data_IF_999066315092
#
_entry.id   IF_999066315092
#
_cell.length_a   1.000
_cell.length_b   1.000
_cell.length_c   1.000
_cell.angle_alpha   90.00
_cell.angle_beta   90.00
_cell.angle_gamma   90.00
#
_symmetry.space_group_name_H-M   'P 1'
#
loop_
_entity.id
_entity.type
_entity.pdbx_description
1 polymer ?
#
# COMPACT_ATOMS: atom_id res chain seq x y z
N UNK A 1 -0.67 -35.16 -32.79
CA UNK A 1 0.05 -34.49 -31.92
C UNK A 1 -0.02 -32.77 -32.41
N UNK A 2 -0.87 -32.93 -33.56
CA UNK A 2 -0.98 -31.40 -34.14
C UNK A 2 -2.54 -30.21 -32.85
N UNK A 3 -3.15 -31.53 -32.02
CA UNK A 3 -4.13 -30.57 -31.23
C UNK A 3 -3.62 -30.61 -30.09
N UNK A 4 -2.50 -31.30 -29.80
CA UNK A 4 -1.50 -30.86 -28.37
C UNK A 4 -0.39 -29.53 -28.49
N UNK A 5 -0.03 -29.81 -29.71
CA UNK A 5 0.76 -28.14 -30.10
C UNK A 5 -0.29 -27.06 -30.42
N UNK A 6 -1.48 -27.25 -30.63
CA UNK A 6 -2.54 -26.37 -30.82
C UNK A 6 -2.77 -25.87 -29.31
N UNK A 7 -3.39 -26.75 -28.18
CA UNK A 7 -3.06 -26.44 -26.61
C UNK A 7 -1.98 -25.83 -26.10
N UNK A 8 -0.51 -26.08 -26.58
CA UNK A 8 0.34 -25.62 -26.07
C UNK A 8 0.59 -23.76 -26.52
N UNK A 9 0.12 -23.98 -27.95
CA UNK A 9 0.27 -22.22 -27.87
C UNK A 9 -1.12 -21.48 -27.36
N UNK A 10 -1.94 -21.96 -27.46
CA UNK A 10 -3.29 -21.44 -26.45
C UNK A 10 -2.55 -20.57 -24.90
N UNK A 11 -2.06 -22.14 -24.33
CA UNK A 11 -1.43 -21.83 -22.97
C UNK A 11 -0.63 -20.76 -22.93
N UNK A 12 0.35 -20.78 -24.12
CA UNK A 12 1.19 -19.91 -23.88
C UNK A 12 1.10 -18.17 -24.48
N UNK A 13 -0.17 -18.42 -24.75
CA UNK A 13 -0.86 -16.80 -24.92
C UNK A 13 -1.25 -16.16 -24.02
N UNK A 14 -1.89 -17.02 -23.03
CA UNK A 14 -2.51 -16.70 -21.62
C UNK A 14 -1.33 -16.14 -20.68
N UNK A 15 -0.21 -16.37 -20.81
CA UNK A 15 1.04 -16.22 -19.91
C UNK A 15 1.46 -14.63 -20.48
N UNK A 16 1.27 -14.58 -21.87
CA UNK A 16 1.70 -13.17 -22.59
C UNK A 16 0.75 -12.01 -22.04
N UNK A 17 -0.27 -12.10 -21.69
CA UNK A 17 -1.24 -10.91 -21.29
C UNK A 17 -0.79 -10.40 -20.10
N UNK A 18 -0.26 -11.44 -18.88
CA UNK A 18 0.50 -10.68 -17.66
C UNK A 18 1.82 -10.42 -18.13
N UNK A 19 2.33 -10.76 -18.74
CA UNK A 19 3.62 -10.10 -19.04
C UNK A 19 3.49 -8.77 -19.86
N UNK A 20 2.59 -8.51 -20.67
CA UNK A 20 2.50 -7.00 -21.29
C UNK A 20 2.22 -5.52 -19.66
N UNK A 21 1.57 -5.78 -19.53
CA UNK A 21 1.16 -4.86 -18.28
C UNK A 21 2.70 -4.71 -17.65
N UNK A 22 3.48 -5.89 -17.18
CA UNK A 22 4.59 -5.96 -16.16
C UNK A 22 5.33 -5.09 -16.94
N UNK A 23 5.36 -5.11 -18.54
CA UNK A 23 6.29 -4.88 -19.89
C UNK A 23 6.55 -3.23 -20.08
N UNK A 24 5.26 -2.45 -19.86
CA UNK A 24 5.32 -1.20 -19.69
C UNK A 24 5.24 -0.27 -18.46
N UNK A 25 5.74 -0.74 -17.38
CA UNK A 25 6.14 -0.24 -16.05
C UNK A 25 7.21 -0.46 -15.55
N UNK A 26 8.18 -1.81 -16.42
CA UNK A 26 9.61 -1.67 -16.13
C UNK A 26 10.16 -0.57 -16.70
N UNK A 27 10.74 0.41 -15.70
CA UNK A 27 11.85 1.37 -16.51
C UNK A 27 12.88 1.28 -16.21
N UNK A 28 13.72 2.26 -16.79
CA UNK A 28 14.86 1.73 -16.17
C UNK A 28 15.46 3.12 -15.24
N UNK A 29 15.82 3.25 -13.71
CA UNK A 29 15.95 3.75 -12.99
C UNK A 29 17.26 4.45 -12.33
N UNK A 30 18.40 2.72 -13.30
CA UNK A 30 19.44 3.02 -12.71
C UNK A 30 20.29 4.64 -12.77
N UNK A 31 19.89 5.26 -13.53
CA UNK A 31 20.51 7.05 -13.73
C UNK A 31 19.89 7.94 -12.78
N UNK A 32 18.97 7.35 -12.00
CA UNK A 32 18.01 8.61 -11.34
C UNK A 32 18.82 8.49 -9.60
N UNK A 33 19.95 9.18 -9.32
CA UNK A 33 20.62 9.19 -7.65
C UNK A 33 19.27 9.94 -6.88
N UNK A 34 19.49 9.03 -6.14
CA UNK A 34 18.83 8.66 -4.64
C UNK A 34 19.35 8.18 -3.63
N UNK A 35 19.30 9.13 -2.11
CA UNK A 35 20.56 8.13 -1.42
C UNK A 35 19.40 8.88 -0.07
N UNK A 36 18.47 7.89 0.44
CA UNK A 36 17.60 8.20 1.23
C UNK A 36 18.50 7.69 2.60
N UNK A 37 18.38 8.71 3.56
CA UNK A 37 19.10 8.03 4.89
C UNK A 37 18.34 8.21 5.90
N UNK A 38 18.23 7.03 6.77
CA UNK A 38 16.77 6.27 7.73
C UNK A 38 17.54 7.12 9.23
N UNK A 39 16.88 8.37 9.85
CA UNK A 39 17.33 8.24 10.91
C UNK A 39 16.69 7.53 12.32
N UNK A 40 17.10 7.23 13.18
CA UNK A 40 16.31 6.09 14.07
C UNK A 40 16.43 6.50 15.39
N UNK A 41 15.38 7.40 15.17
CA UNK A 41 14.68 8.12 16.46
C UNK A 41 14.81 6.96 17.35
N UNK A 42 14.04 5.90 17.25
CA UNK A 42 13.85 4.69 17.86
C UNK A 42 14.89 4.02 18.52
N UNK A 43 16.00 4.09 17.39
CA UNK A 43 17.20 3.76 18.31
C UNK A 43 17.92 5.41 19.12
N UNK A 44 18.01 6.31 18.73
CA UNK A 44 18.77 7.14 19.58
C UNK A 44 17.88 7.33 21.11
N UNK A 45 16.55 7.19 20.92
CA UNK A 45 15.63 7.43 22.41
C UNK A 45 15.91 7.34 23.30
N UNK A 46 15.69 5.34 22.99
CA UNK A 46 15.64 4.37 23.84
C UNK A 46 17.13 4.05 24.55
N UNK A 47 18.47 4.44 23.34
CA UNK A 47 19.79 4.55 24.16
C UNK A 47 20.07 5.23 24.95
N UNK A 48 19.34 6.81 24.95
CA UNK A 48 19.70 8.24 25.64
C UNK A 48 20.02 7.87 26.65
N UNK A 49 20.96 8.74 27.46
CA UNK A 49 21.29 9.14 29.17
C UNK A 49 20.64 10.32 29.13
N UNK A 50 20.23 10.48 30.76
CA UNK A 50 19.88 11.81 31.08
C UNK A 50 20.49 12.97 30.66
N UNK A 51 22.41 12.62 30.66
CA UNK A 51 23.21 13.74 30.41
C UNK A 51 22.90 13.91 28.60
N UNK A 52 22.46 12.59 27.91
CA UNK A 52 22.68 13.04 26.71
C UNK A 52 21.52 13.60 26.12
N UNK A 53 20.14 13.57 26.62
CA UNK A 53 19.13 14.10 26.17
C UNK A 53 18.91 15.23 25.32
N UNK A 54 19.75 16.47 25.65
CA UNK A 54 19.48 17.22 25.34
C UNK A 54 20.14 17.23 23.76
N UNK A 55 21.22 16.71 23.54
CA UNK A 55 21.34 16.00 22.16
C UNK A 55 21.08 15.67 20.99
N UNK A 56 19.83 14.15 22.29
CA UNK A 56 18.78 13.67 21.37
C UNK A 56 17.70 14.89 21.08
N UNK A 57 17.70 15.86 21.94
CA UNK A 57 16.21 16.45 21.53
C UNK A 57 16.72 17.98 20.63
N UNK A 58 18.21 18.40 20.44
CA UNK A 58 18.26 18.82 19.50
C UNK A 58 18.52 18.19 17.68
N UNK A 59 18.69 17.33 17.96
CA UNK A 59 18.50 16.37 16.86
C UNK A 59 17.07 16.19 15.84
N UNK A 60 15.93 16.08 17.01
CA UNK A 60 14.98 16.00 16.40
C UNK A 60 13.34 16.71 17.34
N UNK A 61 13.90 18.32 17.71
CA UNK A 61 13.06 19.09 18.36
C UNK A 61 11.79 19.02 18.01
N UNK A 62 11.01 18.67 16.82
CA UNK A 62 9.63 18.62 16.53
C UNK A 62 8.85 17.16 17.07
N UNK A 63 9.98 15.95 17.80
CA UNK A 63 9.36 14.83 18.59
C UNK A 63 9.41 15.41 20.03
N UNK A 64 10.08 16.13 20.40
CA UNK A 64 9.80 16.68 21.71
C UNK A 64 8.76 17.99 22.18
N UNK A 65 8.06 18.30 22.50
CA UNK A 65 6.89 18.61 22.74
C UNK A 65 7.71 19.48 24.38
N UNK A 66 6.96 19.97 24.43
CA UNK A 66 7.43 20.97 25.58
C UNK A 66 6.92 20.27 27.50
N UNK A 67 7.71 19.41 27.73
CA UNK A 67 7.89 18.62 28.80
C UNK A 67 8.72 18.14 29.52
N UNK A 68 9.48 18.36 30.97
CA UNK A 68 9.89 18.29 31.49
C UNK A 68 10.67 17.20 31.17
N UNK A 69 12.06 17.06 31.72
CA UNK A 69 12.64 15.80 30.92
C UNK A 69 12.77 14.66 31.43
N UNK A 70 12.29 15.08 32.90
CA UNK A 70 11.55 13.97 33.98
C UNK A 70 10.85 12.70 32.86
N UNK A 71 9.79 13.52 32.21
CA UNK A 71 8.93 12.62 31.45
C UNK A 71 9.27 11.82 30.17
N UNK A 72 10.48 12.32 29.36
CA UNK A 72 11.24 11.41 27.91
C UNK A 72 12.42 10.39 29.08
N UNK A 73 12.69 10.27 30.64
CA UNK A 73 13.35 9.75 31.08
C UNK A 73 12.55 8.60 31.77
N UNK A 74 11.24 8.61 32.07
CA UNK A 74 10.80 7.93 32.63
C UNK A 74 10.37 6.86 31.46
N UNK A 75 9.78 7.90 30.23
CA UNK A 75 9.04 6.87 29.58
C UNK A 75 10.25 5.81 28.71
N UNK A 76 11.33 6.43 28.89
CA UNK A 76 12.59 5.49 28.47
C UNK A 76 13.01 4.03 29.09
N UNK A 77 12.86 4.47 30.39
CA UNK A 77 13.13 3.10 31.55
C UNK A 77 11.87 2.52 31.93
N UNK A 78 10.58 2.99 31.31
CA UNK A 78 9.27 1.99 31.43
C UNK A 78 9.57 0.64 30.60
N UNK A 79 9.35 -0.26 31.80
CA UNK A 79 9.23 -1.80 31.62
C UNK A 79 8.67 -2.14 29.68
N UNK A 80 7.77 -1.66 29.58
CA UNK A 80 6.27 -2.27 28.38
C UNK A 80 7.41 -1.24 27.42
N UNK A 81 7.44 -0.24 27.20
CA UNK A 81 8.72 1.00 26.19
C UNK A 81 9.76 -0.10 25.85
N UNK A 82 10.56 -0.39 27.18
CA UNK A 82 11.66 -0.73 27.19
C UNK A 82 11.47 -2.49 26.34
N UNK A 83 10.31 -3.22 26.18
CA UNK A 83 9.98 -4.28 26.08
C UNK A 83 9.86 -4.23 24.38
N UNK A 84 8.77 -2.98 24.24
CA UNK A 84 8.61 -2.84 22.68
C UNK A 84 9.67 -2.34 21.87
N UNK A 85 11.06 -1.62 22.52
CA UNK A 85 11.98 -1.22 22.03
C UNK A 85 12.48 -2.71 21.64
N UNK A 86 12.82 -3.66 22.05
CA UNK A 86 13.61 -4.86 22.28
C UNK A 86 12.99 -5.71 21.09
N UNK A 87 11.76 -6.22 21.36
CA UNK A 87 10.94 -6.55 19.79
C UNK A 87 10.98 -6.22 18.53
N UNK A 88 11.46 -4.80 18.58
CA UNK A 88 11.07 -4.03 17.54
C UNK A 88 13.07 -4.03 16.82
N UNK A 89 13.87 -4.06 17.61
CA UNK A 89 15.24 -4.71 17.40
C UNK A 89 15.47 -5.75 16.71
N UNK A 90 14.98 -7.33 17.25
CA UNK A 90 14.70 -8.40 16.52
C UNK A 90 14.33 -8.31 15.28
N UNK A 91 13.94 -7.46 14.94
CA UNK A 91 12.78 -7.25 13.95
C UNK A 91 14.15 -6.38 12.51
N UNK A 92 14.58 -5.37 12.84
CA UNK A 92 14.88 -3.81 12.46
C UNK A 92 16.06 -3.41 12.90
N UNK A 93 16.87 -4.58 14.11
CA UNK A 93 18.35 -4.15 14.21
C UNK A 93 19.18 -4.05 12.92
N UNK A 94 18.66 -4.42 11.54
CA UNK A 94 19.37 -4.39 10.17
C UNK A 94 18.09 -3.56 9.24
N UNK A 95 18.75 -2.18 9.14
CA UNK A 95 17.77 -1.53 8.14
C UNK A 95 17.85 -1.31 6.60
N UNK A 96 18.99 -2.31 6.14
CA UNK A 96 19.69 -2.30 4.81
C UNK A 96 18.76 -2.56 4.04
N UNK A 97 17.78 -3.68 4.20
CA UNK A 97 16.50 -4.17 3.80
C UNK A 97 15.54 -2.70 3.34
N UNK A 98 14.76 -2.41 4.23
CA UNK A 98 14.16 -0.73 4.14
C UNK A 98 14.61 0.15 3.65
N UNK A 99 15.97 0.54 3.49
CA UNK A 99 16.35 1.51 2.81
C UNK A 99 16.90 1.36 1.28
N UNK A 100 16.83 0.06 0.95
CA UNK A 100 17.18 -0.37 -0.37
C UNK A 100 15.48 -0.61 -1.03
N UNK A 101 14.65 -0.89 -0.30
CA UNK A 101 13.40 -0.49 -0.79
C UNK A 101 12.95 1.07 -0.69
N UNK A 102 13.23 1.82 0.14
CA UNK A 102 12.60 3.12 0.07
C UNK A 102 13.60 3.89 -1.02
N UNK A 103 15.19 3.61 -1.31
CA UNK A 103 16.01 4.00 -2.34
C UNK A 103 15.16 3.57 -3.68
N UNK A 104 14.98 2.07 -3.60
CA UNK A 104 14.30 1.83 -5.15
C UNK A 104 13.16 2.45 -5.21
N UNK A 105 11.95 2.65 -4.14
CA UNK A 105 10.85 3.19 -4.54
C UNK A 105 10.84 5.18 -4.96
N UNK A 106 11.82 5.69 -4.29
CA UNK A 106 11.66 6.77 -4.38
C UNK A 106 12.64 7.55 -5.81
N UNK A 107 13.77 5.96 -6.38
CA UNK A 107 13.89 6.49 -8.16
C UNK A 107 12.75 6.31 -8.62
N UNK A 108 12.10 5.00 -8.80
CA UNK A 108 10.03 5.35 -9.63
C UNK A 108 9.64 6.69 -9.51
N UNK A 109 9.22 6.70 -8.08
CA UNK A 109 9.16 8.19 -7.86
C UNK A 109 9.39 9.30 -8.29
N UNK A 110 10.34 9.30 -8.63
CA UNK A 110 10.97 10.42 -9.53
C UNK A 110 10.88 10.44 -10.81
N UNK A 111 11.48 9.22 -10.94
CA UNK A 111 11.32 8.79 -12.30
C UNK A 111 10.04 9.21 -13.28
N UNK A 112 8.93 9.02 -12.45
CA UNK A 112 7.21 9.85 -12.83
C UNK A 112 7.28 10.95 -12.89
N UNK A 113 7.80 11.44 -11.49
CA UNK A 113 7.47 12.83 -10.97
C UNK A 113 8.74 13.57 -11.09
N UNK A 114 9.84 14.02 -11.63
CA UNK A 114 11.00 14.34 -11.29
C UNK A 114 11.23 15.76 -10.23
N UNK A 115 10.13 16.20 -10.07
CA UNK A 115 9.63 17.41 -9.26
C UNK A 115 9.77 16.86 -7.59
N UNK A 116 9.39 15.72 -7.43
CA UNK A 116 9.00 15.10 -6.45
C UNK A 116 10.62 15.19 -5.16
N UNK A 117 9.82 15.17 -4.55
CA UNK A 117 11.34 15.48 -3.03
C UNK A 117 11.56 14.43 -2.59
N UNK A 118 12.57 14.20 -1.95
CA UNK A 118 12.68 12.83 -1.15
C UNK A 118 12.58 13.55 0.16
N UNK A 119 11.87 12.96 1.23
CA UNK A 119 11.60 13.89 2.54
C UNK A 119 12.98 12.92 3.27
N UNK A 120 13.11 13.78 4.48
CA UNK A 120 13.63 12.99 5.75
C UNK A 120 12.73 12.03 6.48
N UNK A 121 13.59 11.01 6.14
CA UNK A 121 12.78 9.99 6.93
C UNK A 121 13.39 9.22 8.52
N UNK A 122 12.49 9.00 8.99
CA UNK A 122 12.73 8.99 10.84
C UNK A 122 12.10 7.35 11.14
N UNK A 123 12.59 6.61 11.68
CA UNK A 123 11.81 5.37 12.42
C UNK A 123 11.73 5.65 13.63
N UNK A 124 10.41 5.39 14.24
CA UNK A 124 9.94 5.76 15.84
C UNK A 124 9.25 4.39 16.55
N UNK A 125 8.64 4.34 17.71
CA UNK A 125 8.05 3.46 18.05
C UNK A 125 6.85 4.63 18.33
N UNK A 126 5.86 4.19 18.39
CA UNK A 126 4.40 5.16 18.56
C UNK A 126 3.12 4.29 19.53
N UNK A 127 3.63 3.21 20.41
CA UNK A 127 2.98 2.25 20.80
C UNK A 127 1.94 1.44 20.26
N UNK A 128 1.80 1.49 19.28
CA UNK A 128 1.80 0.59 17.73
C UNK A 128 0.16 1.51 17.77
N UNK A 129 0.02 2.98 17.46
CA UNK A 129 -0.43 3.74 16.88
C UNK A 129 -0.76 2.90 15.27
N UNK A 130 -2.06 2.31 15.18
CA UNK A 130 -2.06 2.02 14.24
C UNK A 130 -2.85 2.69 12.63
N UNK A 131 -3.22 3.98 13.42
CA UNK A 131 -3.72 4.97 12.22
C UNK A 131 -2.89 5.63 11.70
N UNK A 132 -1.95 5.83 12.75
CA UNK A 132 -0.66 6.91 12.02
C UNK A 132 0.63 5.95 12.11
N UNK A 133 0.79 4.78 11.39
CA UNK A 133 2.02 4.34 11.53
C UNK A 133 2.66 4.92 10.58
N UNK A 134 2.40 5.51 9.33
CA UNK A 134 3.29 6.36 8.60
C UNK A 134 2.34 7.37 8.53
N UNK A 135 3.44 8.27 8.82
CA UNK A 135 2.92 10.06 8.46
C UNK A 135 4.03 10.80 7.88
N UNK A 136 3.52 10.53 6.73
CA UNK A 136 4.02 12.05 5.83
C UNK A 136 3.50 12.95 5.50
N UNK A 137 4.84 14.03 5.81
CA UNK A 137 3.96 15.50 5.26
C UNK A 137 5.46 16.21 4.84
N UNK A 138 5.12 16.71 3.60
CA UNK A 138 6.14 16.99 2.71
C UNK A 138 7.49 16.69 2.32
N UNK A 139 8.14 17.15 3.14
CA UNK A 139 9.42 17.24 3.80
C UNK A 139 9.37 15.87 4.91
N UNK A 140 8.90 15.49 5.29
CA UNK A 140 9.28 14.53 6.75
C UNK A 140 8.13 13.07 6.29
N UNK A 141 8.82 12.02 6.54
CA UNK A 141 8.30 10.59 6.51
C UNK A 141 8.86 10.02 7.84
N UNK A 142 7.37 10.15 8.82
CA UNK A 142 8.08 9.11 9.74
C UNK A 142 6.90 7.75 9.67
N UNK A 143 7.79 7.06 10.47
CA UNK A 143 7.64 5.65 10.06
C UNK A 143 7.63 4.73 11.74
N UNK A 144 6.46 3.93 11.96
CA UNK A 144 6.00 3.33 13.69
C UNK A 144 6.70 1.70 12.89
N UNK A 145 8.06 1.87 13.52
CA UNK A 145 7.91 0.17 13.02
C UNK A 145 7.85 -0.85 14.28
N UNK A 146 7.16 -0.68 15.27
CA UNK A 146 6.74 -1.23 16.33
C UNK A 146 5.19 -1.85 15.57
N UNK A 147 4.44 -1.41 14.24
CA UNK A 147 4.25 -2.13 13.80
C UNK A 147 3.85 -3.02 12.70
N UNK A 148 5.11 -3.61 12.92
CA UNK A 148 5.32 -4.06 11.68
C UNK A 148 6.35 -5.46 12.37
N UNK A 149 5.97 -5.84 13.13
CA UNK A 149 6.68 -7.02 14.10
C UNK A 149 6.38 -8.50 13.49
N UNK A 150 5.25 -8.48 12.81
CA UNK A 150 4.72 -9.65 12.35
C UNK A 150 3.56 -10.01 13.06
N UNK A 151 2.78 -10.63 11.85
CA UNK A 151 1.22 -10.41 12.17
C UNK A 151 0.29 -11.42 13.07
N UNK A 152 1.34 -12.21 13.56
CA UNK A 152 1.36 -13.05 14.70
C UNK A 152 1.98 -12.33 15.85
N UNK A 153 2.63 -11.59 15.96
CA UNK A 153 3.40 -11.42 17.66
C UNK A 153 2.12 -10.79 18.92
N UNK A 154 2.54 -10.96 19.84
CA UNK A 154 1.45 -11.06 20.53
C UNK A 154 0.92 -9.55 21.30
N UNK A 155 1.95 -8.11 20.96
CA UNK A 155 1.35 -6.67 20.70
C UNK A 155 -0.10 -6.37 19.68
N UNK A 156 -0.17 -7.58 18.90
CA UNK A 156 -1.12 -7.48 17.86
C UNK A 156 -2.55 -8.69 18.45
N UNK A 157 -2.61 -9.30 19.55
CA UNK A 157 -3.39 -9.93 19.90
C UNK A 157 -4.85 -9.84 20.02
N UNK A 158 -5.01 -8.57 20.68
CA UNK A 158 -6.45 -8.00 20.23
C UNK A 158 -6.71 -6.92 19.48
N UNK A 159 -6.19 -7.08 18.03
CA UNK A 159 -6.53 -6.40 17.16
C UNK A 159 -7.22 -6.93 15.85
N UNK A 160 -8.27 -7.45 15.16
CA UNK A 160 -8.97 -8.11 14.27
C UNK A 160 -7.95 -9.04 13.44
N UNK A 161 -8.20 -10.09 12.91
CA UNK A 161 -7.16 -10.79 11.75
C UNK A 161 -6.95 -9.92 10.64
N UNK A 162 -7.95 -9.47 10.02
CA UNK A 162 -8.11 -8.69 8.87
C UNK A 162 -7.17 -7.08 8.90
N UNK A 163 -6.87 -6.67 10.28
CA UNK A 163 -6.42 -5.62 10.52
C UNK A 163 -5.16 -5.75 10.79
N UNK A 164 -4.37 -7.20 11.42
CA UNK A 164 -2.96 -7.47 11.96
C UNK A 164 -2.68 -8.20 10.60
N UNK A 165 -2.59 -9.14 9.81
CA UNK A 165 -2.70 -9.16 8.68
C UNK A 165 -1.36 -9.00 7.95
N UNK A 166 -1.53 -7.44 7.96
CA UNK A 166 -0.71 -6.46 7.01
C UNK A 166 0.63 -6.32 8.05
N UNK A 167 0.63 -6.65 9.53
CA UNK A 167 1.36 -6.09 10.59
C UNK A 167 3.03 -6.53 10.11
N UNK A 168 3.99 -6.76 8.71
CA UNK A 168 4.39 -7.35 8.37
C UNK A 168 5.36 -6.78 8.12
N UNK A 169 7.05 -6.98 7.99
CA UNK A 169 8.01 -6.22 7.73
C UNK A 169 7.64 -5.58 6.18
N UNK A 170 7.61 -6.73 5.07
CA UNK A 170 7.67 -6.29 3.95
C UNK A 170 6.32 -5.14 3.29
N UNK A 171 5.26 -5.27 4.44
CA UNK A 171 4.31 -4.14 4.05
C UNK A 171 4.58 -2.68 4.68
N UNK A 172 5.77 -2.52 5.36
CA UNK A 172 6.25 -0.78 5.37
C UNK A 172 6.22 -0.30 4.30
N UNK A 173 7.15 -1.01 3.40
CA UNK A 173 7.07 0.04 1.75
C UNK A 173 5.82 0.37 1.31
N UNK A 174 5.04 -0.68 1.10
CA UNK A 174 3.49 -0.48 0.62
C UNK A 174 2.76 1.02 1.44
N UNK A 175 2.87 0.24 2.19
CA UNK A 175 1.86 1.71 3.67
C UNK A 175 2.90 2.99 2.95
N UNK A 176 4.16 3.08 3.33
CA UNK A 176 5.03 4.31 2.92
C UNK A 176 4.43 5.03 1.61
N UNK A 177 4.44 4.00 0.71
CA UNK A 177 3.55 4.33 -1.15
C UNK A 177 2.30 5.04 -0.55
N UNK A 178 1.77 4.35 -0.08
CA UNK A 178 0.44 4.41 0.14
C UNK A 178 -0.22 5.90 0.54
N UNK A 179 0.95 6.16 1.55
CA UNK A 179 0.52 7.65 2.54
C UNK A 179 1.19 8.56 1.64
N UNK A 180 2.42 8.85 0.73
CA UNK A 180 2.59 9.65 0.20
C UNK A 180 1.74 9.37 -1.23
N UNK A 181 1.32 8.76 -2.00
CA UNK A 181 0.06 8.64 -2.95
C UNK A 181 -0.96 9.22 -1.80
N UNK A 182 -1.67 9.09 -0.95
CA UNK A 182 -2.77 9.58 -0.58
C UNK A 182 -2.39 11.56 0.17
N UNK A 183 -1.45 11.79 0.10
CA UNK A 183 -0.99 13.45 0.32
C UNK A 183 -1.62 14.15 -1.03
N UNK A 184 -1.41 12.85 -2.18
CA UNK A 184 -1.66 13.53 -3.88
C UNK A 184 -2.89 13.98 -3.96
N UNK A 185 -3.01 15.23 -4.58
CA UNK A 185 -4.20 15.49 -4.28
C UNK A 185 -4.65 15.54 -5.88
N UNK A 186 -5.47 14.15 -5.89
CA UNK A 186 -6.34 13.32 -7.23
C UNK A 186 -7.50 14.20 -7.40
N UNK A 187 -7.63 14.38 -8.20
CA UNK A 187 -9.30 15.21 -8.93
C UNK A 187 -10.17 15.02 -8.37
N UNK A 188 -11.77 15.36 -8.79
CA UNK A 188 -12.68 15.96 -7.49
C UNK A 188 -13.15 14.31 -6.91
N UNK A 189 -13.65 14.48 -5.51
CA UNK A 189 -14.23 13.24 -5.04
C UNK A 189 -15.25 12.25 -6.38
N UNK A 190 -15.06 11.05 -6.87
CA UNK A 190 -16.15 10.19 -7.06
C UNK A 190 -17.44 10.36 -6.61
N UNK A 191 -18.41 10.06 -7.44
CA UNK A 191 -19.81 9.97 -6.64
C UNK A 191 -20.19 8.51 -6.62
N UNK A 192 -20.22 8.64 -7.96
CA UNK A 192 -20.89 6.96 -8.43
C UNK A 192 -19.65 5.71 -7.54
N UNK A 193 -20.07 4.50 -8.08
CA UNK A 193 -19.47 3.38 -6.71
C UNK A 193 -18.20 3.12 -8.05
N UNK A 194 -18.65 3.05 -9.30
CA UNK A 194 -17.89 2.95 -10.27
C UNK A 194 -16.74 3.92 -10.47
N UNK A 195 -16.91 5.05 -10.26
CA UNK A 195 -16.01 5.89 -10.06
C UNK A 195 -15.29 6.29 -8.60
N UNK A 196 -15.71 5.91 -8.20
CA UNK A 196 -14.80 5.10 -6.76
C UNK A 196 -14.09 3.97 -6.72
N UNK A 197 -14.58 3.23 -7.55
CA UNK A 197 -13.47 1.87 -7.53
C UNK A 197 -12.08 2.07 -8.42
N UNK A 198 -12.93 2.91 -9.91
CA UNK A 198 -11.27 3.36 -10.62
C UNK A 198 -10.60 4.50 -9.94
N UNK A 199 -11.29 5.22 -9.51
CA UNK A 199 -10.26 5.90 -8.12
C UNK A 199 -8.97 5.26 -7.35
N UNK A 200 -9.77 4.79 -6.55
CA UNK A 200 -8.83 3.61 -6.24
C UNK A 200 -8.06 3.09 -6.95
N UNK A 201 -8.08 2.58 -7.89
CA UNK A 201 -7.71 1.59 -8.72
C UNK A 201 -6.24 2.63 -9.64
N UNK A 202 -6.75 3.92 -9.47
CA UNK A 202 -5.48 4.69 -10.25
C UNK A 202 -4.53 4.18 -9.06
N UNK A 203 -4.61 4.51 -7.91
CA UNK A 203 -3.99 4.88 -6.36
C UNK A 203 -3.18 3.29 -6.87
N UNK A 204 -3.78 2.04 -6.81
CA UNK A 204 -3.38 0.91 -7.21
C UNK A 204 -2.08 0.72 -8.60
N UNK A 205 -2.81 1.63 -9.51
CA UNK A 205 -1.68 1.53 -10.71
C UNK A 205 -0.65 1.89 -10.69
N UNK A 206 -0.52 3.17 -9.35
CA UNK A 206 0.54 3.72 -9.35
C UNK A 206 1.41 3.19 -8.54
N UNK A 207 1.16 1.83 -7.55
CA UNK A 207 1.77 1.39 -6.54
C UNK A 207 2.29 0.23 -7.83
N UNK A 208 1.71 -0.16 -8.44
CA UNK A 208 1.95 -1.05 -9.65
C UNK A 208 3.79 -0.37 -10.57
N UNK A 209 3.85 1.04 -10.77
CA UNK A 209 4.60 1.79 -11.40
C UNK A 209 5.79 2.20 -10.09
N UNK A 210 5.30 1.99 -9.21
CA UNK A 210 6.82 2.81 -7.90
C UNK A 210 6.95 1.48 -7.24
N UNK A 211 6.17 0.15 -7.42
CA UNK A 211 7.02 -0.95 -6.62
C UNK A 211 6.70 -1.93 -7.37
N UNK A 212 7.68 -2.30 -8.42
CA UNK A 212 7.53 -2.99 -9.70
C UNK A 212 7.96 -4.44 -9.24
N UNK A 213 8.52 -4.62 -8.57
CA UNK A 213 9.32 -6.14 -7.33
C UNK A 213 8.18 -6.45 -6.40
N UNK A 214 7.31 -5.19 -6.16
CA UNK A 214 6.37 -6.18 -4.52
C UNK A 214 5.29 -6.84 -5.62
N UNK A 215 4.83 -7.92 -5.34
CA UNK A 215 3.73 -8.81 -5.44
C UNK A 215 2.57 -7.98 -5.13
N UNK A 216 1.24 -8.19 -6.27
CA UNK A 216 0.23 -7.67 -5.97
C UNK A 216 -0.83 -7.69 -5.03
N UNK A 217 -0.58 -9.12 -4.19
CA UNK A 217 -1.05 -9.75 -2.84
C UNK A 217 -0.85 -8.75 -1.86
N UNK A 218 0.98 -8.01 -1.60
CA UNK A 218 1.19 -7.24 -0.81
C UNK A 218 0.88 -6.00 -0.82
N UNK A 219 0.64 -5.39 -1.96
CA UNK A 219 0.21 -4.02 -2.79
C UNK A 219 -0.89 -3.80 -1.97
N UNK A 220 -1.89 -4.85 -2.76
CA UNK A 220 -3.31 -4.60 -1.98
C UNK A 220 -3.97 -5.16 -0.58
N UNK A 221 -2.68 -5.90 0.12
CA UNK A 221 -2.99 -6.10 1.21
C UNK A 221 -3.93 -7.32 1.20
N UNK A 222 -3.64 -8.15 0.23
CA UNK A 222 -4.55 -9.35 0.73
C UNK A 222 -3.50 -10.69 0.65
N UNK A 223 -4.22 -11.68 1.49
CA UNK A 223 -3.60 -13.34 1.69
C UNK A 223 -3.28 -13.70 0.26
N UNK A 224 -2.42 -14.59 0.57
CA UNK A 224 -1.97 -15.39 -0.57
C UNK A 224 -3.81 -16.00 -1.38
N UNK A 225 -4.15 -16.67 -0.51
CA UNK A 225 -5.55 -17.41 -0.40
C UNK A 225 -6.82 -16.25 -0.75
N UNK A 226 -6.71 -14.92 -0.69
CA UNK A 226 -7.64 -14.54 -0.95
C UNK A 226 -7.32 -13.34 -2.07
N UNK A 227 -6.46 -12.76 -2.72
CA UNK A 227 -5.63 -12.65 -3.73
C UNK A 227 -6.10 -14.14 -5.11
N UNK A 228 -5.84 -15.26 -4.83
CA UNK A 228 -6.23 -16.46 -5.84
C UNK A 228 -7.82 -16.34 -6.28
N UNK A 229 -8.80 -16.17 -4.73
CA UNK A 229 -10.09 -15.95 -4.48
C UNK A 229 -10.73 -14.74 -5.48
N UNK A 230 -9.80 -13.50 -6.06
CA UNK A 230 -10.65 -12.49 -6.27
C UNK A 230 -10.38 -12.79 -7.71
N UNK A 231 -9.13 -13.69 -7.96
CA UNK A 231 -9.33 -13.31 -9.39
C UNK A 231 -9.85 -14.40 -9.96
N UNK A 232 -9.59 -15.50 -9.36
CA UNK A 232 -10.64 -16.81 -9.75
C UNK A 232 -12.41 -16.21 -9.50
N UNK A 233 -12.67 -15.10 -8.79
CA UNK A 233 -14.20 -14.84 -8.84
C UNK A 233 -14.58 -13.12 -9.59
N UNK A 234 -12.97 -12.79 -10.27
CA UNK A 234 -12.82 -11.26 -11.03
C UNK A 234 -14.67 -10.85 -11.90
N UNK A 235 -14.80 -12.11 -12.82
CA UNK A 235 -16.24 -11.98 -13.53
C UNK A 235 -17.23 -12.30 -13.10
N UNK A 236 -17.34 -13.22 -12.11
CA UNK A 236 -18.26 -13.43 -11.28
C UNK A 236 -19.09 -12.06 -10.43
N UNK A 237 -18.44 -11.55 -9.67
CA UNK A 237 -18.40 -10.47 -9.00
C UNK A 237 -18.58 -9.00 -10.13
N UNK A 238 -17.91 -9.00 -11.16
CA UNK A 238 -18.08 -7.66 -12.03
C UNK A 238 -19.66 -8.11 -12.71
N UNK A 239 -20.28 -9.43 -12.90
CA UNK A 239 -21.59 -10.11 -12.91
C UNK A 239 -22.56 -9.23 -12.06
N UNK A 240 -22.13 -9.77 -10.94
CA UNK A 240 -22.86 -9.13 -9.68
C UNK A 240 -23.44 -7.67 -9.52
N UNK A 241 -22.24 -7.12 -10.06
CA UNK A 241 -22.36 -5.24 -9.59
C UNK A 241 -23.39 -4.57 -11.05
N UNK A 242 -23.15 -5.21 -11.92
CA UNK A 242 -23.89 -5.05 -13.27
C UNK A 242 -25.46 -5.57 -13.54
N UNK A 243 -25.71 -6.74 -12.81
CA UNK A 243 -27.20 -7.44 -12.61
C UNK A 243 -27.85 -6.52 -11.47
N UNK A 244 -27.29 -6.67 -9.85
CA UNK A 244 -27.59 -5.52 -9.29
C UNK A 244 -27.74 -3.83 -9.60
N UNK A 245 -27.21 -3.54 -10.69
CA UNK A 245 -26.98 -2.02 -11.15
C UNK A 245 -26.70 -1.22 -9.97
N UNK A 246 -25.68 -1.60 -9.54
CA UNK A 246 -24.65 -0.94 -8.90
C UNK A 246 -23.09 0.26 -8.92
N UNK A 247 -23.03 -0.02 -10.24
CA UNK A 247 -22.19 0.42 -11.01
C UNK A 247 -22.29 2.50 -10.59
N UNK A 248 -23.17 2.78 -11.34
CA UNK A 248 -23.99 4.43 -11.22
C UNK A 248 -24.31 4.79 -9.72
N UNK A 249 -24.87 3.67 -8.93
CA UNK A 249 -25.47 4.18 -7.80
C UNK A 249 -24.30 4.72 -6.76
N UNK A 250 -25.09 5.85 -5.95
CA UNK A 250 -24.25 6.85 -5.29
C UNK A 250 -24.35 6.72 -3.50
N UNK A 251 -24.62 5.62 -3.31
CA UNK A 251 -25.39 4.72 -2.15
C UNK A 251 -24.11 4.43 -1.46
N UNK A 252 -23.29 4.89 -0.13
CA UNK A 252 -22.51 4.87 0.46
C UNK A 252 -22.57 3.32 1.29
N UNK A 253 -23.80 3.07 1.29
CA UNK A 253 -23.75 1.39 2.01
C UNK A 253 -22.48 0.62 1.09
N UNK A 254 -22.42 0.93 -0.13
CA UNK A 254 -21.51 0.00 -1.28
C UNK A 254 -20.22 0.66 -1.43
N UNK A 255 -20.00 1.41 -0.07
CA UNK A 255 -18.48 1.72 0.23
C UNK A 255 -18.11 0.73 1.07
N UNK A 256 -19.04 0.56 2.29
CA UNK A 256 -18.81 -0.28 3.75
C UNK A 256 -18.44 -1.30 3.03
N UNK A 257 -19.57 -1.88 1.82
CA UNK A 257 -19.53 -3.45 1.18
C UNK A 257 -18.40 -3.39 0.56
N UNK A 258 -17.82 -3.17 0.07
CA UNK A 258 -16.92 -3.40 -1.23
C UNK A 258 -15.70 -2.41 -1.45
N UNK A 259 -15.64 -1.03 -0.61
CA UNK A 259 -14.34 -0.53 -0.90
C UNK A 259 -13.63 -0.12 0.21
N UNK A 260 -14.06 -0.60 1.69
CA UNK A 260 -13.87 -0.30 2.81
C UNK A 260 -13.01 -1.26 3.48
N UNK A 261 -12.00 -0.73 4.05
CA UNK A 261 -11.17 -1.84 5.00
C UNK A 261 -12.34 -2.85 5.53
N UNK A 262 -12.59 -4.42 5.58
CA UNK A 262 -13.09 -5.44 6.32
C UNK A 262 -12.73 -6.66 6.13
N UNK A 263 -12.97 -7.47 7.18
CA UNK A 263 -12.48 -8.86 6.84
C UNK A 263 -13.12 -9.90 5.14
N UNK A 264 -14.41 -9.26 4.87
CA UNK A 264 -14.31 -9.83 3.86
C UNK A 264 -15.51 -8.75 3.25
N UNK A 265 -15.92 -8.55 1.63
CA UNK A 265 -16.99 -8.64 1.18
C UNK A 265 -18.66 -8.62 0.99
N UNK A 266 -19.34 -7.95 1.57
CA UNK A 266 -20.82 -8.45 1.59
C UNK A 266 -21.56 -8.57 0.35
N UNK A 267 -21.57 -9.21 -0.28
CA UNK A 267 -22.34 -10.03 -1.44
C UNK A 267 -24.16 -10.59 -1.20
N UNK A 268 -24.37 -10.73 0.11
CA UNK A 268 -25.52 -11.01 1.02
C UNK A 268 -25.31 -12.52 0.54
N UNK A 269 -24.04 -13.33 0.17
CA UNK A 269 -24.12 -14.42 -0.24
C UNK A 269 -23.52 -15.79 0.87
N UNK A 270 -23.85 -16.72 1.15
CA UNK A 270 -23.16 -17.79 2.25
C UNK A 270 -21.93 -17.64 2.45
N UNK A 271 -21.33 -17.58 0.93
CA UNK A 271 -20.06 -17.67 0.54
C UNK A 271 -19.26 -16.59 0.91
N UNK A 272 -19.67 -15.27 1.21
CA UNK A 272 -19.17 -13.91 1.40
C UNK A 272 -18.11 -13.83 2.10
N UNK A 273 -17.45 -14.77 3.31
CA UNK A 273 -16.07 -14.80 4.13
C UNK A 273 -15.09 -15.05 3.57
N UNK A 274 -15.64 -16.18 2.66
CA UNK A 274 -14.39 -16.43 1.61
C UNK A 274 -13.67 -15.34 0.76
N UNK A 275 -14.66 -14.00 0.10
CA UNK A 275 -14.14 -12.93 -0.42
C UNK A 275 -13.27 -12.36 0.53
N UNK A 276 -12.44 -11.29 0.06
CA UNK A 276 -11.62 -10.38 0.36
C UNK A 276 -12.43 -9.08 0.63
N UNK A 277 -12.35 -8.09 1.83
CA UNK A 277 -12.96 -7.11 2.13
C UNK A 277 -12.13 -6.08 0.55
N UNK A 278 -12.64 -4.72 0.63
CA UNK A 278 -12.35 -4.01 -0.81
C UNK A 278 -12.06 -4.46 -1.95
N UNK A 279 -13.06 -5.50 -2.55
CA UNK A 279 -13.10 -6.16 -3.20
C UNK A 279 -13.24 -5.28 -4.91
N UNK A 280 -14.27 -4.19 -4.41
CA UNK A 280 -14.45 -3.12 -5.80
C UNK A 280 -13.08 -2.40 -5.58
N UNK A 281 -12.25 -2.16 -4.81
CA UNK A 281 -10.54 -1.40 -4.62
C UNK A 281 -9.84 -2.67 -5.95
N UNK A 282 -10.11 -4.01 -5.64
CA UNK A 282 -9.43 -4.88 -6.98
C UNK A 282 -10.16 -4.88 -7.99
N UNK A 283 -11.40 -4.82 -8.18
CA UNK A 283 -12.11 -4.57 -9.48
C UNK A 283 -11.36 -2.84 -10.46
N UNK A 284 -11.03 -2.11 -9.55
CA UNK A 284 -10.92 -0.60 -9.89
C UNK A 284 -9.82 -0.74 -10.58
N UNK A 285 -8.94 -1.22 -9.67
CA UNK A 285 -7.57 -1.55 -10.11
C UNK A 285 -7.35 -2.64 -11.32
N UNK A 286 -8.41 -3.86 -11.61
CA UNK A 286 -8.31 -4.29 -12.86
C UNK A 286 -8.62 -3.45 -14.41
N UNK A 287 -9.99 -2.50 -13.85
CA UNK A 287 -10.49 -1.22 -14.91
C UNK A 287 -9.05 -0.91 -15.40
N UNK A 288 -8.77 0.23 -14.30
CA UNK A 288 -7.20 0.85 -15.21
C UNK A 288 -6.30 -0.02 -15.40
N UNK A 289 -6.02 -1.05 -15.14
CA UNK A 289 -4.79 -1.72 -15.88
C UNK A 289 -5.27 -2.19 -17.00
N UNK A 290 -6.49 -2.47 -17.52
CA UNK A 290 -7.38 -2.86 -18.80
C UNK A 290 -7.14 -1.55 -19.85
N UNK A 291 -7.32 -0.29 -19.00
CA UNK A 291 -7.34 1.18 -20.04
C UNK A 291 -6.37 1.36 -19.99
N UNK A 292 -4.94 0.92 -19.23
CA UNK A 292 -3.45 1.33 -19.69
C UNK A 292 -2.80 0.30 -20.69
N UNK A 293 -3.13 -0.58 -20.59
CA UNK A 293 -3.39 -2.27 -21.82
C UNK A 293 -3.16 -1.29 -23.37
N UNK A 294 -4.95 -1.11 -23.29
CA UNK A 294 -5.76 -0.61 -24.52
C UNK A 294 -5.46 0.55 -25.07
N UNK A 295 -5.28 1.57 -23.99
CA UNK A 295 -4.45 3.41 -24.58
C UNK A 295 -3.20 3.41 -24.18
N UNK A 296 -3.00 4.39 -25.09
CA UNK A 296 -1.41 4.83 -25.08
C UNK A 296 -1.51 6.18 -24.23
N UNK A 297 -1.09 5.84 -23.06
CA UNK A 297 -1.45 6.82 -22.32
C UNK A 297 -0.39 6.80 -21.05
N UNK A 298 0.10 7.68 -20.75
CA UNK A 298 1.43 8.02 -19.98
C UNK A 298 1.00 7.96 -18.47
N UNK A 299 1.52 7.44 -17.51
CA UNK A 299 1.26 7.45 -15.92
C UNK A 299 0.79 9.12 -15.03
N UNK A 300 1.65 10.29 -15.64
CA UNK A 300 0.88 11.57 -15.05
C UNK A 300 -0.51 11.67 -16.21
N UNK A 301 -0.78 11.21 -17.38
CA UNK A 301 -2.16 11.64 -18.40
C UNK A 301 -2.97 11.06 -17.47
N UNK A 302 -3.23 9.34 -16.79
CA UNK A 302 -3.84 8.79 -16.35
C UNK A 302 -4.92 9.35 -15.02
N UNK A 303 -3.64 9.98 -14.17
CA UNK A 303 -4.08 10.96 -13.18
C UNK A 303 -4.90 12.09 -13.68
N UNK A 304 -5.17 12.86 -14.64
CA UNK A 304 -6.09 13.77 -15.53
C UNK A 304 -7.18 13.27 -16.28
N UNK A 305 -7.29 12.35 -16.54
CA UNK A 305 -8.62 11.50 -16.81
C UNK A 305 -9.53 11.34 -15.85
N UNK A 306 -10.50 11.91 -16.50
CA UNK A 306 -12.01 11.61 -15.75
C UNK A 306 -12.30 9.99 -15.04
N UNK A 307 -12.61 9.79 -14.50
CA UNK A 307 -13.14 8.18 -14.20
C UNK A 307 -13.81 7.57 -15.05
N UNK A 308 -14.88 8.41 -15.43
CA UNK A 308 -16.01 8.04 -16.46
C UNK A 308 -15.12 7.32 -18.15
N UNK A 309 -14.71 8.28 -18.55
CA UNK A 309 -13.50 7.94 -20.00
C UNK A 309 -12.84 6.80 -19.63
N UNK A 310 -11.86 6.41 -18.50
CA UNK A 310 -11.51 5.43 -17.62
C UNK A 310 -12.17 4.68 -18.19
N UNK A 311 -13.41 4.21 -17.59
CA UNK A 311 -14.32 3.22 -17.21
C UNK A 311 -14.57 2.69 -18.72
N UNK A 312 -15.28 3.46 -19.48
CA UNK A 312 -15.60 3.66 -21.16
C UNK A 312 -14.34 3.25 -22.05
N UNK A 313 -13.20 3.68 -21.81
CA UNK A 313 -12.45 3.31 -22.70
C UNK A 313 -11.33 1.97 -22.24
N UNK A 314 -11.54 1.76 -20.94
CA UNK A 314 -11.20 0.34 -20.55
C UNK A 314 -11.52 -0.66 -21.57
N UNK A 315 -12.70 -0.61 -21.79
CA UNK A 315 -13.84 -1.84 -22.62
C UNK A 315 -13.46 -3.30 -21.55
N UNK A 316 -13.78 -2.91 -20.66
CA UNK A 316 -13.53 -3.76 -19.37
C UNK A 316 -14.04 -5.11 -19.34
N UNK A 317 -13.57 -5.99 -19.70
CA UNK A 317 -14.73 -7.62 -19.46
C UNK A 317 -13.61 -8.67 -19.13
N UNK A 318 -13.47 -8.69 -17.85
CA UNK A 318 -13.14 -9.72 -17.04
C UNK A 318 -13.08 -11.17 -17.50
N UNK A 319 -11.65 -11.80 -17.76
CA UNK A 319 -11.67 -13.09 -18.41
C UNK A 319 -12.39 -13.90 -17.51
N UNK A 320 -13.19 -15.35 -17.83
CA UNK A 320 -14.16 -16.13 -17.58
C UNK A 320 -12.77 -16.87 -17.25
#
# INVERSE_FOLDING_TARGET
MRKFLALCVLVLAIISCKKEINSKLKVDVSNIKVNVKIDRFDVDFYKTTPADLGKTKLKYPFLFPQEPDSVWINKINNKDERELYDETQKVFSNITGLTTDLNSFFKHLKYYNPKAKTPRVITMLTNIDYDNRIVFADSLLLISLDAYLGKKHPFYSEYPAYIKQNNEKEQVIVDVAKAILNAHKFSKKPRSFVDKMIYKGKKMYLLDAYLPAVSDSLKIGYSQNKMRWAESNEAQIWKYFIEKNMLYNTDKELDIRFLDIAPFSKFYLEKDRQSPGRIGEFIGWQIVRSYMQKNDVSLPELLQKNEAEIFIKSNYKPKK
#
